data_IF_083740303867
#
_entry.id   IF_083740303867
#
_cell.length_a   1.000
_cell.length_b   1.000
_cell.length_c   1.000
_cell.angle_alpha   90.00
_cell.angle_beta   90.00
_cell.angle_gamma   90.00
#
_symmetry.space_group_name_H-M   'P 1'
#
loop_
_entity.id
_entity.type
_entity.pdbx_description
1 polymer ?
#
# COMPACT_ATOMS: atom_id res chain seq x y z
N UNK A 1 13.30 -11.96 -16.00
CA UNK A 1 12.93 -13.49 -16.03
C UNK A 1 11.38 -14.30 -16.14
N UNK A 2 11.22 -15.23 -16.99
CA UNK A 2 10.09 -15.47 -17.02
C UNK A 2 10.21 -16.96 -16.57
N UNK A 3 9.20 -17.44 -15.37
CA UNK A 3 8.88 -18.83 -14.96
C UNK A 3 7.70 -18.95 -15.35
N UNK A 4 7.44 -20.23 -15.45
CA UNK A 4 6.17 -20.99 -15.92
C UNK A 4 6.34 -21.81 -15.26
N UNK A 5 4.87 -21.57 -14.42
CA UNK A 5 4.17 -22.37 -13.14
C UNK A 5 2.96 -22.96 -13.66
N UNK A 6 2.20 -24.27 -12.98
CA UNK A 6 0.85 -24.46 -13.15
C UNK A 6 0.64 -24.10 -12.00
N UNK A 7 -1.03 -23.56 -12.21
CA UNK A 7 -1.62 -22.52 -10.92
C UNK A 7 -3.08 -23.80 -11.08
N UNK A 8 -3.87 -23.99 -10.29
CA UNK A 8 -5.38 -24.12 -10.25
C UNK A 8 -6.63 -22.96 -9.88
N UNK A 9 -7.20 -22.44 -10.83
CA UNK A 9 -7.81 -21.24 -10.59
C UNK A 9 -9.54 -21.89 -10.52
N UNK A 10 -10.16 -21.14 -9.95
CA UNK A 10 -11.76 -21.65 -10.07
C UNK A 10 -12.33 -20.84 -11.57
N UNK A 11 -12.93 -22.05 -11.76
CA UNK A 11 -13.80 -21.61 -13.40
C UNK A 11 -14.45 -20.50 -12.92
N UNK A 12 -15.04 -19.99 -12.09
CA UNK A 12 -15.39 -18.11 -11.95
C UNK A 12 -14.38 -17.37 -12.56
N UNK A 13 -13.41 -17.27 -12.07
CA UNK A 13 -12.15 -16.66 -12.09
C UNK A 13 -11.50 -17.09 -13.40
N UNK A 14 -11.31 -17.93 -14.03
CA UNK A 14 -11.07 -18.36 -15.45
C UNK A 14 -12.15 -17.54 -16.60
N UNK A 15 -12.81 -17.84 -16.17
CA UNK A 15 -13.88 -17.12 -17.34
C UNK A 15 -14.13 -15.84 -16.92
N UNK A 16 -14.03 -14.94 -15.92
CA UNK A 16 -13.36 -13.56 -16.00
C UNK A 16 -12.25 -13.02 -16.61
N UNK A 17 -11.12 -14.06 -16.38
CA UNK A 17 -10.20 -13.78 -16.99
C UNK A 17 -10.21 -14.16 -18.92
N UNK A 18 -10.55 -15.16 -18.97
CA UNK A 18 -11.14 -15.11 -20.78
C UNK A 18 -12.10 -14.21 -21.13
N UNK A 19 -12.98 -13.95 -20.74
CA UNK A 19 -13.44 -12.60 -21.35
C UNK A 19 -12.80 -10.70 -21.19
N UNK A 20 -11.92 -11.09 -20.48
CA UNK A 20 -11.09 -9.66 -20.40
C UNK A 20 -9.98 -9.61 -21.36
N UNK A 21 -8.90 -10.77 -21.85
CA UNK A 21 -7.94 -11.24 -22.66
C UNK A 21 -8.15 -12.27 -23.36
N UNK A 22 -6.95 -11.77 -24.52
CA UNK A 22 -7.15 -12.78 -25.83
C UNK A 22 -6.49 -13.89 -25.14
N UNK A 23 -6.19 -14.76 -25.86
CA UNK A 23 -5.41 -16.10 -25.90
C UNK A 23 -4.30 -15.68 -26.05
N UNK A 24 -3.03 -15.96 -25.40
CA UNK A 24 -1.87 -15.39 -24.77
C UNK A 24 -1.25 -14.18 -24.07
N UNK A 25 -2.72 -13.28 -23.82
CA UNK A 25 -2.33 -12.44 -22.72
C UNK A 25 -2.50 -12.91 -21.60
N UNK A 26 -2.46 -13.84 -21.34
CA UNK A 26 -3.14 -14.52 -19.88
C UNK A 26 -1.79 -14.56 -18.89
N UNK A 27 -0.60 -14.93 -19.11
CA UNK A 27 0.16 -14.60 -18.23
C UNK A 27 0.59 -13.36 -18.22
N UNK A 28 0.70 -12.07 -18.89
CA UNK A 28 0.74 -11.10 -18.49
C UNK A 28 -0.32 -10.71 -17.82
N UNK A 29 -1.35 -10.57 -17.93
CA UNK A 29 -2.78 -10.25 -16.77
C UNK A 29 -2.44 -10.87 -15.96
N UNK A 30 -2.33 -12.06 -15.38
CA UNK A 30 -2.55 -12.48 -14.38
C UNK A 30 -0.60 -11.56 -13.45
N UNK A 31 0.33 -12.02 -14.27
CA UNK A 31 1.31 -11.13 -13.75
C UNK A 31 1.10 -9.73 -13.13
N UNK A 32 0.27 -8.96 -13.80
CA UNK A 32 -0.27 -7.82 -13.29
C UNK A 32 -1.24 -7.31 -12.31
N UNK A 33 -1.97 -8.51 -12.72
CA UNK A 33 -3.01 -8.60 -11.22
C UNK A 33 -2.35 -8.65 -10.04
N UNK A 34 -1.30 -9.63 -10.19
CA UNK A 34 -0.86 -10.12 -8.71
C UNK A 34 0.32 -8.91 -8.56
N UNK A 35 0.96 -8.22 -9.33
CA UNK A 35 1.69 -6.89 -8.51
C UNK A 35 0.38 -5.77 -8.24
N UNK A 36 -0.78 -5.63 -8.78
CA UNK A 36 -1.04 -4.66 -8.36
C UNK A 36 -2.18 -5.00 -7.25
N UNK A 37 -2.51 -6.46 -6.47
CA UNK A 37 -2.97 -7.10 -5.49
C UNK A 37 -1.73 -6.38 -4.42
N UNK A 38 -0.48 -7.18 -4.78
CA UNK A 38 0.55 -6.72 -3.34
C UNK A 38 0.57 -5.61 -3.16
N UNK A 39 0.70 -4.41 -4.54
CA UNK A 39 0.81 -2.76 -4.33
C UNK A 39 -0.01 -2.24 -3.23
N UNK A 40 -1.46 -2.77 -3.53
CA UNK A 40 -2.30 -2.58 -2.98
C UNK A 40 -2.11 -2.90 -1.19
N UNK A 41 -2.09 -4.28 -0.69
CA UNK A 41 -1.98 -4.91 0.07
C UNK A 41 -0.59 -3.79 1.00
N UNK A 42 0.52 -3.90 0.42
CA UNK A 42 1.38 -2.51 1.12
C UNK A 42 1.30 -1.20 1.52
N UNK A 43 0.25 -0.76 0.54
CA UNK A 43 -0.09 0.61 0.78
C UNK A 43 -1.24 0.51 2.33
N UNK A 44 -1.85 -0.83 2.02
CA UNK A 44 -2.78 -0.80 3.61
C UNK A 44 -2.41 -1.14 4.43
N UNK A 45 -1.08 -2.16 4.47
CA UNK A 45 -0.15 -1.92 5.59
C UNK A 45 1.10 -0.63 6.12
N UNK A 46 1.16 -0.36 5.17
CA UNK A 46 1.74 1.19 5.15
C UNK A 46 1.18 2.19 5.70
N UNK A 47 -0.22 2.42 5.53
CA UNK A 47 -1.17 2.92 5.99
C UNK A 47 -1.56 3.19 7.77
N UNK A 48 -1.82 1.83 8.12
CA UNK A 48 -1.69 1.46 9.39
C UNK A 48 -0.22 1.46 10.16
N UNK A 49 0.51 1.13 9.81
CA UNK A 49 2.03 1.23 10.44
C UNK A 49 2.19 3.12 10.72
N UNK A 50 2.13 3.72 9.71
CA UNK A 50 1.78 5.54 9.78
C UNK A 50 1.21 6.30 10.95
N UNK A 51 -0.04 5.46 10.53
CA UNK A 51 -1.12 5.36 11.67
C UNK A 51 -1.03 5.51 13.18
N UNK A 52 -0.66 3.76 13.43
CA UNK A 52 0.33 3.74 14.76
C UNK A 52 1.49 4.75 15.22
N UNK A 53 2.42 5.10 14.52
CA UNK A 53 3.52 5.37 14.64
C UNK A 53 2.86 7.13 15.13
N UNK A 54 1.80 7.48 14.31
CA UNK A 54 1.76 9.31 14.76
C UNK A 54 1.08 9.17 16.00
N UNK A 55 -0.08 8.30 16.18
CA UNK A 55 -0.33 7.93 17.63
C UNK A 55 0.91 7.79 18.53
N UNK A 56 1.23 6.69 18.67
CA UNK A 56 2.48 6.58 19.49
C UNK A 56 3.44 7.89 19.85
N UNK A 57 3.45 8.47 18.83
CA UNK A 57 4.39 10.23 19.14
C UNK A 57 3.68 11.09 19.58
N UNK A 58 2.14 10.86 18.94
CA UNK A 58 1.20 12.19 19.64
C UNK A 58 1.38 13.27 20.99
N UNK A 59 2.01 12.79 21.82
CA UNK A 59 2.32 13.00 23.32
C UNK A 59 4.12 13.68 22.99
N UNK A 60 4.45 13.21 22.66
CA UNK A 60 5.86 14.05 22.26
C UNK A 60 5.61 15.09 21.29
N UNK A 61 4.88 14.84 19.99
CA UNK A 61 5.20 15.71 19.13
C UNK A 61 4.31 17.10 19.66
N UNK A 62 3.25 16.90 20.38
CA UNK A 62 2.59 18.07 21.34
C UNK A 62 3.74 18.46 22.15
N UNK A 63 4.20 17.80 23.12
CA UNK A 63 5.12 18.69 24.10
C UNK A 63 6.19 19.30 22.52
N UNK A 64 7.02 18.72 21.92
CA UNK A 64 7.84 19.99 20.97
C UNK A 64 7.25 20.61 20.56
N UNK A 65 5.71 20.81 19.95
CA UNK A 65 5.15 22.15 19.35
C UNK A 65 4.88 23.14 20.41
N UNK A 66 4.40 22.38 21.45
CA UNK A 66 4.51 23.56 22.56
C UNK A 66 6.18 24.47 22.98
N UNK A 67 7.12 23.51 23.60
CA UNK A 67 8.38 23.73 23.13
C UNK A 67 8.40 25.06 22.44
N UNK A 68 8.16 24.87 20.92
CA UNK A 68 8.71 25.72 19.85
C UNK A 68 7.91 27.10 19.63
N UNK A 69 6.63 26.68 20.12
CA UNK A 69 5.69 28.08 20.15
C UNK A 69 6.10 28.89 20.89
N UNK A 70 6.84 28.41 22.09
CA UNK A 70 7.11 29.32 23.77
C UNK A 70 8.54 30.36 23.16
N UNK A 71 9.50 29.63 22.39
CA UNK A 71 10.42 29.67 21.46
C UNK A 71 10.08 31.04 20.83
N UNK A 72 9.29 31.04 19.70
CA UNK A 72 9.05 31.66 18.63
C UNK A 72 8.17 33.04 19.32
N UNK A 73 7.19 33.20 20.92
CA UNK A 73 7.06 33.78 21.48
C UNK A 73 7.72 35.06 21.45
N UNK A 74 9.00 34.49 22.03
CA UNK A 74 10.01 34.91 23.02
C UNK A 74 11.01 36.08 22.33
N UNK A 75 10.84 35.28 20.61
CA UNK A 75 11.81 36.02 19.81
C UNK A 75 11.10 37.66 18.71
N UNK A 76 9.84 37.24 19.19
CA UNK A 76 9.30 38.40 18.16
C UNK A 76 8.86 39.48 19.32
N UNK A 77 9.46 39.43 20.82
CA UNK A 77 8.95 41.13 21.45
C UNK A 77 10.55 41.73 21.45
#
# INVERSE_FOLDING_TARGET
MVQRINITLKSETLELLERQVNKGERSQFIDQAIQHYIAQLHKETLRQQVKAGAIHRAKRDENLTQEWFALENETWQ
#
